data_IF_772890183321
#
_entry.id   IF_772890183321
#
_cell.length_a   1.000
_cell.length_b   1.000
_cell.length_c   1.000
_cell.angle_alpha   90.00
_cell.angle_beta   90.00
_cell.angle_gamma   90.00
#
_symmetry.space_group_name_H-M   'P 1'
#
loop_
_entity.id
_entity.type
_entity.pdbx_description
1 polymer ?
#
# COMPACT_ATOMS: atom_id res chain seq x y z
N UNK A 1 -8.98 8.03 24.02
CA UNK A 1 -7.79 7.91 22.85
C UNK A 1 -6.47 8.16 23.22
N UNK A 2 -6.07 7.36 23.62
CA UNK A 2 -4.47 7.57 23.96
C UNK A 2 -3.52 6.79 23.32
N UNK A 3 -2.47 7.45 22.22
CA UNK A 3 -1.53 6.95 21.48
C UNK A 3 -0.28 7.92 21.87
N UNK A 4 -0.23 8.39 22.67
CA UNK A 4 0.90 9.08 23.14
C UNK A 4 1.81 8.09 23.85
N UNK A 5 2.85 6.89 24.14
CA UNK A 5 3.22 6.30 24.89
C UNK A 5 3.78 5.42 24.06
N UNK A 6 4.81 5.76 23.26
CA UNK A 6 6.81 5.13 23.26
C UNK A 6 6.99 5.86 21.97
N UNK A 7 7.94 6.49 21.76
CA UNK A 7 8.72 6.43 20.72
C UNK A 7 9.52 5.80 19.57
N UNK A 8 8.94 4.94 20.22
CA UNK A 8 9.30 3.66 18.78
C UNK A 8 8.97 3.89 17.73
N UNK A 9 9.32 3.57 16.77
CA UNK A 9 9.46 3.36 15.30
C UNK A 9 8.65 2.24 15.61
N UNK A 10 7.37 2.11 14.63
CA UNK A 10 6.69 1.35 14.46
C UNK A 10 7.54 0.16 14.03
N UNK A 11 7.01 -1.21 14.66
CA UNK A 11 7.70 -2.26 14.58
C UNK A 11 7.73 -2.87 13.21
N UNK A 12 7.21 -2.32 12.25
CA UNK A 12 6.95 -2.64 10.80
C UNK A 12 6.41 -1.15 10.26
N UNK A 13 6.94 -1.21 8.81
CA UNK A 13 6.40 -0.28 8.01
C UNK A 13 4.88 -0.86 7.44
N UNK A 14 3.75 0.06 7.32
CA UNK A 14 2.42 -0.04 6.91
C UNK A 14 2.04 0.52 5.69
N UNK A 15 1.78 0.30 4.47
CA UNK A 15 1.27 0.96 3.41
C UNK A 15 0.07 0.53 2.72
N UNK A 16 -0.87 1.14 3.02
CA UNK A 16 -2.38 0.98 2.17
C UNK A 16 -2.80 1.50 0.53
N UNK A 17 -3.05 0.39 0.38
CA UNK A 17 -3.90 0.92 -1.35
C UNK A 17 -5.35 1.11 -1.17
N UNK A 18 -5.93 1.67 -1.75
CA UNK A 18 -7.55 1.94 -1.78
C UNK A 18 -7.72 1.72 -3.22
N UNK A 19 -8.80 1.50 -4.03
CA UNK A 19 -9.57 1.41 -5.48
C UNK A 19 -10.15 0.41 -5.98
N UNK A 20 -9.95 0.64 -7.15
CA UNK A 20 -10.61 -0.72 -7.96
C UNK A 20 -9.91 -2.16 -7.63
N UNK A 21 -10.84 -3.28 -7.62
CA UNK A 21 -10.22 -4.61 -7.43
C UNK A 21 -8.95 -4.94 -8.53
N UNK A 22 -9.19 -4.66 -9.75
CA UNK A 22 -8.88 -4.76 -11.51
C UNK A 22 -7.23 -4.04 -10.62
N UNK A 23 -7.82 -2.70 -10.53
CA UNK A 23 -6.21 -1.44 -10.32
C UNK A 23 -5.17 -1.85 -8.95
N UNK A 24 -5.49 -2.60 -8.19
CA UNK A 24 -5.19 -3.19 -6.97
C UNK A 24 -4.45 -4.70 -7.61
N UNK A 25 -4.56 -5.41 -8.14
CA UNK A 25 -4.29 -6.62 -8.35
C UNK A 25 -2.96 -6.47 -9.71
N UNK A 26 -3.54 -5.18 -10.72
CA UNK A 26 -2.07 -4.66 -11.94
C UNK A 26 -0.77 -4.14 -10.55
N UNK A 27 -1.46 -3.43 -9.90
CA UNK A 27 -0.32 -2.69 -8.79
C UNK A 27 0.49 -3.47 -8.26
N UNK A 28 0.16 -4.80 -7.58
CA UNK A 28 0.19 -5.87 -7.01
C UNK A 28 1.14 -6.83 -7.51
N UNK A 29 0.71 -6.54 -8.70
CA UNK A 29 1.76 -7.59 -9.98
C UNK A 29 2.74 -7.02 -10.53
N UNK A 30 2.92 -5.42 -10.48
CA UNK A 30 4.02 -4.36 -10.82
C UNK A 30 5.16 -4.12 -9.80
N UNK A 31 4.72 -4.31 -8.37
CA UNK A 31 5.75 -3.70 -7.82
C UNK A 31 7.09 -5.05 -7.85
N UNK A 32 8.17 -4.43 -7.40
CA UNK A 32 9.00 -5.18 -6.88
C UNK A 32 8.80 -5.85 -5.56
N UNK A 33 8.90 -7.68 -5.22
CA UNK A 33 8.76 -8.43 -4.24
C UNK A 33 10.17 -7.49 -3.12
N UNK A 34 9.58 -7.62 -1.80
CA UNK A 34 10.48 -6.71 -0.99
C UNK A 34 10.22 -7.58 0.18
N UNK A 35 11.81 -8.17 0.72
CA UNK A 35 12.19 -8.65 1.91
C UNK A 35 11.08 -8.88 2.99
N UNK A 36 10.49 -9.59 3.40
CA UNK A 36 9.55 -9.73 4.57
C UNK A 36 7.97 -8.90 4.06
N UNK A 37 7.90 -8.80 3.09
CA UNK A 37 6.84 -8.05 3.01
C UNK A 37 5.37 -9.39 3.25
N UNK A 38 4.18 -8.63 3.89
CA UNK A 38 3.14 -9.51 4.07
C UNK A 38 1.96 -8.68 3.25
N UNK A 39 1.31 -9.55 3.28
CA UNK A 39 -0.43 -8.80 2.26
C UNK A 39 -1.28 -9.45 3.24
N UNK A 40 -1.89 -8.43 2.90
CA UNK A 40 -3.44 -8.35 3.79
C UNK A 40 -4.72 -7.62 2.49
N UNK A 41 -5.51 -8.39 2.04
CA UNK A 41 -6.44 -8.07 1.28
C UNK A 41 -5.82 -8.94 -0.01
N UNK A 42 -6.56 -8.37 -1.10
CA UNK A 42 -7.89 -7.12 -0.93
C UNK A 42 -9.04 -7.48 -0.64
N UNK A 43 -9.34 -6.97 0.24
CA UNK A 43 -10.96 -6.53 1.08
C UNK A 43 -11.62 -5.76 0.70
N UNK A 44 -12.97 -6.16 0.29
CA UNK A 44 -14.01 -4.86 -0.23
C UNK A 44 -14.14 -3.84 0.92
N UNK A 45 -14.22 -2.42 0.79
CA UNK A 45 -14.74 -0.98 1.69
C UNK A 45 -16.33 -1.36 1.37
N UNK A 46 -16.76 -0.63 2.27
CA UNK A 46 -18.63 -0.53 2.50
C UNK A 46 -18.60 0.77 1.23
N UNK A 47 -17.79 1.23 0.53
CA UNK A 47 -17.97 2.21 -1.16
C UNK A 47 -18.04 0.96 -1.69
N UNK A 48 -18.95 1.14 -2.83
CA UNK A 48 -19.30 0.56 -4.06
C UNK A 48 -18.11 0.33 -4.84
N UNK A 49 -17.52 -0.91 -4.90
CA UNK A 49 -16.41 -1.31 -6.20
C UNK A 49 -14.71 -0.62 -5.60
N UNK A 50 -15.12 -0.46 -4.05
CA UNK A 50 -14.01 -0.07 -4.09
C UNK A 50 -13.19 -0.96 -2.80
N UNK A 51 -11.86 -1.63 -2.76
CA UNK A 51 -11.02 -2.64 -2.39
C UNK A 51 -9.88 -1.95 -1.62
N UNK A 52 -9.57 -2.35 -0.51
CA UNK A 52 -8.31 -2.43 0.01
C UNK A 52 -6.97 -3.17 0.24
N UNK A 53 -5.69 -3.33 -0.49
CA UNK A 53 -4.77 -3.95 0.21
C UNK A 53 -3.83 -3.28 0.57
N UNK A 54 -3.43 -3.74 2.05
CA UNK A 54 -2.43 -3.55 3.16
C UNK A 54 -1.02 -4.14 3.03
N UNK A 55 0.14 -3.65 2.57
CA UNK A 55 1.13 -3.84 3.03
C UNK A 55 2.18 -3.93 4.13
N UNK A 56 2.82 -4.55 4.59
CA UNK A 56 3.36 -4.41 5.91
C UNK A 56 4.95 -5.24 5.75
N UNK A 57 6.03 -4.26 5.78
CA UNK A 57 7.39 -4.53 6.38
C UNK A 57 7.99 -4.90 6.90
N UNK A 58 9.03 -5.28 7.48
CA UNK A 58 9.71 -5.25 9.04
C UNK A 58 10.46 -3.01 8.26
N UNK A 59 10.89 -2.71 9.38
CA UNK A 59 11.38 -1.50 9.14
C UNK A 59 12.33 -0.69 8.24
N UNK A 60 13.71 -2.39 7.94
CA UNK A 60 14.90 -2.08 7.65
C UNK A 60 14.09 -1.81 5.98
N UNK A 61 12.93 -2.53 5.73
CA UNK A 61 12.55 -2.46 3.96
C UNK A 61 11.62 -1.61 3.66
N UNK A 62 11.03 -0.28 4.84
CA UNK A 62 9.64 0.23 4.23
C UNK A 62 10.60 1.53 3.37
N UNK A 63 11.67 1.97 3.35
CA UNK A 63 12.15 3.02 2.06
C UNK A 63 11.90 2.30 0.85
N UNK A 64 12.49 1.02 0.63
CA UNK A 64 12.15 0.38 -0.65
C UNK A 64 10.70 -0.15 -0.93
N UNK A 65 9.95 -0.07 0.21
CA UNK A 65 8.47 -0.33 -0.05
C UNK A 65 7.73 1.07 -0.29
N UNK A 66 7.72 1.81 0.26
CA UNK A 66 7.53 3.28 -0.23
C UNK A 66 7.77 3.66 -1.74
N UNK A 67 9.29 3.53 -2.02
CA UNK A 67 9.98 3.78 -3.03
C UNK A 67 9.24 2.58 -4.07
N UNK A 68 9.48 2.01 -4.30
CA UNK A 68 8.74 1.00 -5.42
C UNK A 68 7.10 1.42 -5.25
N UNK A 69 6.54 0.95 -4.48
CA UNK A 69 4.71 2.31 -4.92
C UNK A 69 4.61 3.33 -5.31
N UNK A 70 5.51 4.30 -5.11
CA UNK A 70 5.41 5.16 -5.30
C UNK A 70 6.06 5.30 -7.66
N UNK A 71 7.13 4.13 -7.74
CA UNK A 71 6.87 4.22 -9.21
C UNK A 71 5.93 3.11 -9.76
N UNK A 72 5.35 2.30 -8.86
CA UNK A 72 4.01 1.48 -9.51
C UNK A 72 3.04 2.76 -9.58
N UNK A 73 2.94 3.88 -8.93
CA UNK A 73 1.78 4.51 -8.85
C UNK A 73 1.99 5.54 -10.48
N UNK A 74 3.12 6.24 -10.09
CA UNK A 74 3.92 6.77 -11.46
C UNK A 74 4.04 6.58 -12.63
N UNK A 75 3.84 4.86 -12.77
CA UNK A 75 3.74 4.41 -14.32
C UNK A 75 2.48 4.30 -14.43
N UNK A 76 1.52 4.03 -13.74
CA UNK A 76 0.27 3.49 -13.91
C UNK A 76 -0.62 4.88 -14.29
N UNK A 77 -0.18 6.54 -13.76
CA UNK A 77 -0.77 7.58 -14.12
C UNK A 77 0.06 8.29 -16.03
N UNK A 78 1.20 7.54 -15.67
CA UNK A 78 2.06 7.63 -17.02
C UNK A 78 1.36 7.26 -18.06
N UNK A 79 1.16 5.83 -17.96
CA UNK A 79 -0.12 5.31 -18.82
C UNK A 79 -1.35 5.96 -18.82
N UNK A 80 -2.12 6.52 -17.78
CA UNK A 80 -3.15 6.38 -17.89
C UNK A 80 -4.34 5.75 -17.50
N UNK A 81 -3.71 4.90 -16.68
CA UNK A 81 -4.42 3.42 -16.47
C UNK A 81 -5.73 3.34 -16.08
N UNK A 82 -6.50 2.88 -16.53
CA UNK A 82 -8.34 2.95 -15.77
C UNK A 82 -8.24 2.93 -14.45
N UNK A 83 -8.87 3.39 -13.43
CA UNK A 83 -9.13 2.77 -11.91
C UNK A 83 -8.17 3.64 -11.10
N UNK A 84 -8.26 4.68 -10.03
CA UNK A 84 -7.94 5.53 -9.54
C UNK A 84 -7.59 4.82 -8.30
N UNK A 85 -6.18 4.60 -7.53
CA UNK A 85 -5.64 4.14 -6.69
C UNK A 85 -4.75 5.25 -5.58
N UNK A 86 -5.88 5.40 -4.81
CA UNK A 86 -5.02 5.84 -3.28
C UNK A 86 -3.86 4.83 -2.21
N UNK A 87 -2.63 5.85 -2.30
CA UNK A 87 -2.02 5.23 -1.82
C UNK A 87 -1.75 6.20 -0.17
N UNK A 88 -1.64 4.95 0.79
CA UNK A 88 -1.63 6.02 2.16
C UNK A 88 -0.12 5.15 2.87
N UNK A 89 0.72 5.68 3.29
CA UNK A 89 1.90 5.48 4.02
C UNK A 89 1.54 5.75 5.64
N UNK A 90 2.00 4.68 6.27
CA UNK A 90 1.13 4.64 7.86
C UNK A 90 -0.10 5.14 8.00
N UNK A 91 -0.85 4.44 7.81
CA UNK A 91 -2.34 5.32 7.92
C UNK A 91 -2.39 4.71 9.45
N UNK A 92 -2.54 5.66 10.37
CA UNK A 92 -2.61 5.16 11.68
C UNK A 92 -3.31 6.69 12.62
#
# INVERSE_FOLDING_TARGET
AERAATRFPPAARLVRFDGPRAALDEAEAAWRPVPGAEHFGPTPLEEEGAWRLTVRVPPAHGDDLVSGLKQVVADRLSRKAPGSLRLQVDPW
#
